data_IF_138305347614
#
_entry.id   IF_138305347614
#
_cell.length_a   1.000
_cell.length_b   1.000
_cell.length_c   1.000
_cell.angle_alpha   90.00
_cell.angle_beta   90.00
_cell.angle_gamma   90.00
#
_symmetry.space_group_name_H-M   'P 1'
#
loop_
_entity.id
_entity.type
_entity.pdbx_description
1 polymer ?
#
# COMPACT_ATOMS: atom_id res chain seq x y z
N UNK A 1 -7.99 11.05 14.55
CA UNK A 1 -8.16 10.73 13.36
C UNK A 1 -7.79 9.36 12.94
N UNK A 2 -8.81 9.37 11.81
CA UNK A 2 -9.07 8.02 11.40
C UNK A 2 -8.13 7.59 9.73
N UNK A 3 -7.96 6.57 9.93
CA UNK A 3 -7.11 5.94 8.47
C UNK A 3 -7.44 4.66 8.21
N UNK A 4 -7.20 4.57 6.67
CA UNK A 4 -7.58 3.52 5.93
C UNK A 4 -5.86 2.58 5.97
N UNK A 5 -6.09 1.43 6.44
CA UNK A 5 -4.61 0.36 5.90
C UNK A 5 -5.29 -0.80 5.24
N UNK A 6 -4.02 -0.79 4.33
CA UNK A 6 -4.22 -2.02 2.90
C UNK A 6 -3.21 -2.86 3.57
N UNK A 7 -3.43 -4.08 4.10
CA UNK A 7 -2.49 -4.90 4.14
C UNK A 7 -2.42 -6.31 3.21
N UNK A 8 -1.21 -6.22 2.32
CA UNK A 8 -0.76 -7.25 1.58
C UNK A 8 -0.13 -8.47 1.99
N UNK A 9 -1.06 -9.40 2.58
CA UNK A 9 -0.52 -10.92 2.97
C UNK A 9 0.64 -11.54 1.77
N UNK A 10 1.94 -11.57 2.29
CA UNK A 10 2.68 -12.69 1.35
C UNK A 10 2.28 -13.63 2.24
N UNK A 11 1.87 -15.31 1.22
CA UNK A 11 1.62 -16.54 1.61
C UNK A 11 3.14 -16.99 1.65
N UNK A 12 3.95 -16.67 2.23
CA UNK A 12 5.63 -17.59 2.37
C UNK A 12 6.48 -17.67 0.50
N UNK A 13 7.30 -17.62 0.80
CA UNK A 13 8.57 -17.93 0.40
C UNK A 13 7.81 -18.87 -1.61
N UNK A 14 7.60 -17.53 -1.99
CA UNK A 14 7.26 -18.51 -3.40
C UNK A 14 6.89 -17.40 -4.48
N UNK A 15 6.59 -17.46 -5.53
CA UNK A 15 6.81 -17.05 -7.18
C UNK A 15 6.18 -15.91 -7.05
N UNK A 16 4.98 -16.36 -6.27
CA UNK A 16 3.78 -15.47 -5.03
C UNK A 16 4.28 -14.45 -4.98
N UNK A 17 4.84 -13.96 -4.09
CA UNK A 17 5.25 -13.29 -3.44
C UNK A 17 6.03 -12.14 -3.67
N UNK A 18 7.22 -12.42 -4.85
CA UNK A 18 7.84 -11.54 -5.48
C UNK A 18 6.98 -9.95 -6.41
N UNK A 19 5.66 -11.09 -7.10
CA UNK A 19 4.55 -10.27 -8.04
C UNK A 19 3.72 -9.19 -6.34
N UNK A 20 3.63 -9.98 -5.48
CA UNK A 20 3.05 -8.44 -4.56
C UNK A 20 3.96 -7.62 -3.94
N UNK A 21 5.47 -8.01 -3.96
CA UNK A 21 6.03 -7.02 -3.67
C UNK A 21 6.29 -5.66 -4.44
N UNK A 22 6.34 -7.06 -5.99
CA UNK A 22 6.29 -5.34 -7.06
C UNK A 22 5.11 -4.58 -7.28
N UNK A 23 4.06 -5.16 -6.69
CA UNK A 23 2.57 -4.48 -6.76
C UNK A 23 2.55 -3.41 -5.39
N UNK A 24 3.12 -3.86 -4.66
CA UNK A 24 3.35 -3.11 -3.61
C UNK A 24 4.12 -1.72 -3.46
N UNK A 25 5.21 -1.91 -4.36
CA UNK A 25 6.45 -1.00 -4.61
C UNK A 25 5.90 -0.39 -5.52
N UNK A 26 5.04 -0.86 -6.49
CA UNK A 26 4.36 0.15 -8.01
C UNK A 26 3.41 1.20 -7.29
N UNK A 27 2.54 0.59 -6.10
CA UNK A 27 1.59 1.20 -5.98
C UNK A 27 1.95 2.62 -4.51
N UNK A 28 2.85 2.23 -3.79
CA UNK A 28 3.95 3.09 -3.01
C UNK A 28 3.86 3.91 -3.91
N UNK A 29 4.75 3.77 -4.97
CA UNK A 29 5.40 5.00 -5.85
C UNK A 29 4.41 6.00 -6.50
N UNK A 30 3.64 5.07 -6.95
CA UNK A 30 2.69 6.04 -7.60
C UNK A 30 1.42 6.74 -7.53
N UNK A 31 1.58 6.07 -6.12
CA UNK A 31 0.30 6.88 -5.33
C UNK A 31 1.27 7.70 -4.09
N UNK A 32 2.64 7.42 -3.73
CA UNK A 32 2.88 8.49 -2.99
C UNK A 32 3.41 9.84 -4.17
N UNK A 33 3.45 9.62 -5.36
CA UNK A 33 3.62 11.01 -6.13
C UNK A 33 2.64 11.55 -6.76
N UNK A 34 1.36 10.91 -6.37
CA UNK A 34 0.33 11.77 -7.02
C UNK A 34 -0.64 12.65 -5.73
N UNK A 35 -0.49 13.53 -6.54
CA UNK A 35 -1.63 14.18 -5.20
C UNK A 35 -2.91 15.21 -6.41
N UNK A 36 -4.00 14.47 -6.08
CA UNK A 36 -5.05 15.00 -6.87
C UNK A 36 -6.35 14.75 -6.07
N UNK A 37 -7.36 15.71 -6.59
CA UNK A 37 -8.41 15.86 -5.67
C UNK A 37 -9.52 14.68 -5.59
N UNK A 38 -9.36 13.78 -6.62
CA UNK A 38 -10.16 12.62 -7.20
C UNK A 38 -9.43 11.54 -7.02
N UNK A 39 -8.15 10.89 -6.07
CA UNK A 39 -7.27 10.42 -6.18
C UNK A 39 -7.19 10.30 -4.89
N UNK A 40 -7.22 9.11 -3.93
CA UNK A 40 -7.14 8.63 -2.32
C UNK A 40 -5.64 8.90 -2.08
N UNK A 41 -5.43 9.84 -0.90
CA UNK A 41 -4.13 10.07 -0.75
C UNK A 41 -3.30 8.99 0.10
N UNK A 42 -2.22 9.04 -0.67
CA UNK A 42 -1.04 7.72 0.27
C UNK A 42 -0.67 8.33 1.58
N UNK A 43 -0.71 7.87 2.49
CA UNK A 43 -0.08 9.00 3.65
C UNK A 43 1.29 8.50 3.70
N UNK A 44 1.50 6.94 4.03
CA UNK A 44 2.72 6.45 3.62
C UNK A 44 2.47 5.04 3.73
N UNK A 45 3.79 4.10 3.55
CA UNK A 45 3.38 2.67 3.76
C UNK A 45 5.06 2.08 4.87
N UNK A 46 4.52 0.75 5.61
CA UNK A 46 5.33 -0.30 5.90
C UNK A 46 5.52 -1.05 5.33
N UNK A 47 7.04 -1.63 4.82
CA UNK A 47 8.01 -2.72 4.07
C UNK A 47 8.47 -3.33 4.89
N UNK A 48 8.52 -4.55 5.63
CA UNK A 48 9.07 -5.61 6.62
C UNK A 48 8.96 -6.67 5.85
N UNK A 49 9.97 -7.74 6.07
CA UNK A 49 10.36 -8.87 5.19
C UNK A 49 8.42 -9.51 5.56
N UNK A 50 7.69 -9.81 5.95
CA UNK A 50 7.11 -10.60 6.25
C UNK A 50 5.44 -9.67 6.49
N UNK A 51 5.68 -8.19 6.27
CA UNK A 51 4.53 -6.91 6.62
C UNK A 51 4.55 -6.23 5.55
N UNK A 52 3.59 -5.94 4.58
CA UNK A 52 3.63 -4.82 3.80
C UNK A 52 2.07 -4.06 4.04
N UNK A 53 2.29 -2.98 4.71
CA UNK A 53 0.28 -2.39 4.41
C UNK A 53 0.86 -0.67 4.15
N UNK A 54 -0.27 -0.36 2.93
CA UNK A 54 -0.07 0.32 2.61
C UNK A 54 -1.82 1.97 3.38
N UNK A 55 -1.15 3.08 3.92
CA UNK A 55 -1.64 3.79 4.70
C UNK A 55 -2.42 5.07 4.29
N UNK A 56 -3.69 4.62 3.69
CA UNK A 56 -4.21 5.94 3.17
C UNK A 56 -5.00 6.64 3.93
N UNK A 57 -5.67 7.85 3.57
CA UNK A 57 -6.43 9.18 4.15
C UNK A 57 -7.94 8.20 3.91
N UNK A 58 -8.71 8.42 5.21
CA UNK A 58 -9.62 7.65 5.54
C UNK A 58 -10.54 8.50 4.29
N UNK A 59 -11.80 7.75 3.81
CA UNK A 59 -13.10 8.58 2.79
C UNK A 59 -13.94 8.15 3.49
N UNK A 60 -15.01 9.00 4.34
CA UNK A 60 -15.95 9.19 4.34
C UNK A 60 -17.12 8.82 3.86
N UNK A 61 -18.28 8.14 3.78
CA UNK A 61 -19.19 7.68 2.61
C UNK A 61 -20.40 8.20 2.59
#
# INVERSE_FOLDING_TARGET
MVVAVKKIESPGETRMEAELDKQFESEATVLGGIRHRNIVKLLGYISGVDTKLLLYEYIER
#
